data_IF_901900271519
#
_entry.id   IF_901900271519
#
_cell.length_a   1.000
_cell.length_b   1.000
_cell.length_c   1.000
_cell.angle_alpha   90.00
_cell.angle_beta   90.00
_cell.angle_gamma   90.00
#
_symmetry.space_group_name_H-M   'P 1'
#
loop_
_entity.id
_entity.type
_entity.pdbx_description
1 polymer ?
#
# COMPACT_ATOMS: atom_id res chain seq x y z
N UNK A 1 37.82 7.07 5.96
CA UNK A 1 36.78 6.06 5.55
C UNK A 1 37.17 4.71 5.12
N UNK A 2 36.54 3.96 6.39
CA UNK A 2 36.79 2.29 6.17
C UNK A 2 37.18 1.20 5.24
N UNK A 3 35.88 1.53 3.91
CA UNK A 3 35.46 0.19 3.42
C UNK A 3 36.87 -0.30 2.12
N UNK A 4 38.17 0.99 1.78
CA UNK A 4 39.13 0.87 1.23
C UNK A 4 40.34 -0.02 1.82
N UNK A 5 40.15 -0.14 3.31
CA UNK A 5 41.30 -1.19 3.59
C UNK A 5 41.35 -2.25 4.10
N UNK A 6 40.22 -2.59 4.15
CA UNK A 6 39.42 -3.90 4.23
C UNK A 6 38.17 -4.75 3.48
N UNK A 7 38.33 -4.98 2.21
CA UNK A 7 37.60 -5.42 1.45
C UNK A 7 37.10 -6.85 1.69
N UNK A 8 38.25 -7.25 2.01
CA UNK A 8 37.51 -8.99 2.50
C UNK A 8 36.65 -9.34 3.62
N UNK A 9 36.67 -8.35 4.88
CA UNK A 9 35.40 -7.73 5.46
C UNK A 9 34.11 -7.85 5.27
N UNK A 10 34.03 -7.34 3.69
CA UNK A 10 32.67 -7.25 2.76
C UNK A 10 32.27 -8.38 2.17
N UNK A 11 32.78 -9.28 2.42
CA UNK A 11 32.94 -10.87 2.07
C UNK A 11 32.79 -11.54 2.90
N UNK A 12 33.09 -11.21 3.94
CA UNK A 12 33.11 -12.30 5.66
C UNK A 12 31.57 -12.65 6.24
N UNK A 13 30.90 -13.30 5.84
CA UNK A 13 29.45 -13.89 6.16
C UNK A 13 29.17 -13.74 7.83
N UNK A 14 30.35 -14.16 8.63
CA UNK A 14 30.89 -14.31 9.95
C UNK A 14 30.57 -12.40 10.67
N UNK A 15 30.69 -11.72 9.66
CA UNK A 15 31.13 -10.26 10.08
C UNK A 15 30.53 -8.94 9.31
N UNK A 16 29.04 -9.74 8.84
CA UNK A 16 28.22 -8.90 7.91
C UNK A 16 27.47 -7.80 8.95
N UNK A 17 27.27 -7.69 10.21
CA UNK A 17 26.69 -6.55 10.93
C UNK A 17 27.88 -5.54 11.19
N UNK A 18 29.29 -5.95 11.19
CA UNK A 18 30.55 -4.64 11.37
C UNK A 18 30.81 -4.07 9.78
N UNK A 19 30.91 -5.28 8.39
CA UNK A 19 30.79 -4.29 7.51
C UNK A 19 29.52 -3.18 7.35
N UNK A 20 28.51 -3.62 7.24
CA UNK A 20 27.14 -2.66 7.67
C UNK A 20 27.38 -1.95 8.60
N UNK A 21 27.87 -1.77 9.53
CA UNK A 21 28.14 -0.66 10.58
C UNK A 21 28.85 0.24 9.77
N UNK A 22 30.11 0.29 8.76
CA UNK A 22 31.02 0.92 8.28
C UNK A 22 30.37 1.40 7.34
N UNK A 23 29.33 1.06 6.67
CA UNK A 23 28.13 1.69 5.53
C UNK A 23 27.33 2.89 6.54
N UNK A 24 27.16 2.82 7.22
CA UNK A 24 26.24 3.89 8.01
C UNK A 24 27.03 4.92 8.04
N UNK A 25 28.36 5.51 7.94
CA UNK A 25 28.88 6.77 7.78
C UNK A 25 29.31 7.32 6.52
N UNK A 26 29.50 6.25 5.19
CA UNK A 26 29.92 6.27 4.20
C UNK A 26 29.02 7.57 2.97
N UNK A 27 29.85 8.23 2.46
CA UNK A 27 28.86 9.20 1.76
C UNK A 27 28.16 8.84 -0.11
N UNK A 28 29.25 7.53 -0.20
CA UNK A 28 28.95 6.86 -1.33
C UNK A 28 28.20 6.00 -1.36
N UNK A 29 27.50 5.59 0.09
CA UNK A 29 26.29 4.66 0.26
C UNK A 29 25.79 4.17 -0.94
N UNK A 30 24.90 5.57 -1.46
CA UNK A 30 23.88 5.49 -2.55
C UNK A 30 24.80 4.52 -3.84
N UNK A 31 25.76 5.57 -4.28
CA UNK A 31 26.22 4.84 -5.60
C UNK A 31 26.59 3.68 -5.72
N UNK A 32 27.33 3.57 -4.21
CA UNK A 32 27.70 1.27 -3.99
C UNK A 32 26.42 0.90 -3.84
N UNK A 33 25.44 1.00 -3.63
CA UNK A 33 24.58 0.59 -3.54
C UNK A 33 23.98 0.22 -5.13
N UNK A 34 24.00 1.22 -5.77
CA UNK A 34 23.48 0.98 -7.17
C UNK A 34 24.37 0.03 -8.10
N UNK A 35 25.50 0.44 -7.44
CA UNK A 35 26.58 -0.37 -8.66
C UNK A 35 26.65 -2.02 -7.84
N UNK A 36 26.61 -2.29 -6.62
CA UNK A 36 26.02 -3.80 -6.08
C UNK A 36 24.55 -4.52 -6.13
N UNK A 37 23.91 -3.79 -7.25
CA UNK A 37 22.30 -4.34 -7.31
C UNK A 37 22.22 -5.20 -7.93
N UNK A 38 23.36 -5.76 -8.93
CA UNK A 38 22.83 -6.94 -9.64
C UNK A 38 24.53 -7.99 -8.63
N UNK A 39 25.27 -7.64 -8.03
CA UNK A 39 25.99 -8.26 -7.71
C UNK A 39 25.40 -9.77 -6.44
N UNK A 40 26.00 -11.08 -6.77
CA UNK A 40 25.77 -12.22 -5.55
C UNK A 40 26.19 -11.71 -4.21
N UNK A 41 27.44 -11.55 -4.53
CA UNK A 41 28.12 -11.78 -2.90
C UNK A 41 28.48 -10.53 -2.10
N UNK A 42 28.29 -10.52 -1.18
CA UNK A 42 29.04 -9.40 0.31
C UNK A 42 27.99 -8.64 0.20
N UNK A 43 28.72 -7.69 1.12
CA UNK A 43 28.13 -6.29 1.63
C UNK A 43 28.49 -4.70 0.42
N UNK A 44 27.03 -4.75 0.05
CA UNK A 44 27.16 -3.64 -0.91
C UNK A 44 26.40 -2.13 -0.45
N UNK A 45 26.62 -1.21 -0.33
CA UNK A 45 25.77 0.12 0.24
C UNK A 45 25.15 -0.15 1.86
N UNK A 46 25.53 -1.27 2.35
CA UNK A 46 24.74 -1.66 4.15
C UNK A 46 23.54 -2.69 3.67
N UNK A 47 23.79 -3.54 2.49
CA UNK A 47 22.79 -4.82 2.36
C UNK A 47 23.87 -5.64 1.86
N UNK A 48 23.05 -6.70 2.35
CA UNK A 48 23.53 -8.42 2.09
C UNK A 48 23.40 -8.99 0.99
N UNK A 49 23.42 -10.13 0.49
CA UNK A 49 23.19 -10.63 -0.90
C UNK A 49 21.66 -11.34 -0.12
N UNK A 50 21.01 -11.73 0.75
CA UNK A 50 19.27 -11.73 0.85
C UNK A 50 18.65 -10.53 1.20
N UNK A 51 19.25 -9.39 1.53
CA UNK A 51 18.29 -8.53 1.80
C UNK A 51 18.63 -7.39 0.46
N UNK A 52 19.65 -7.88 -0.63
CA UNK A 52 18.79 -7.28 -1.90
C UNK A 52 17.88 -8.25 -3.04
N UNK A 53 18.31 -9.49 -2.42
CA UNK A 53 17.34 -10.29 -3.56
C UNK A 53 15.77 -10.05 -2.88
N UNK A 54 15.74 -9.63 -1.59
CA UNK A 54 14.39 -9.39 -0.82
C UNK A 54 13.63 -8.29 -1.29
N UNK A 55 14.86 -7.24 -1.44
CA UNK A 55 14.01 -5.98 -1.91
C UNK A 55 13.70 -6.34 -3.85
N UNK A 56 14.57 -6.63 -4.31
CA UNK A 56 13.89 -6.85 -5.53
C UNK A 56 12.40 -7.82 -5.69
N UNK A 57 12.71 -8.69 -4.71
CA UNK A 57 11.40 -9.65 -4.87
C UNK A 57 10.58 -8.74 -4.27
N UNK A 58 10.13 -7.65 -3.71
CA UNK A 58 9.40 -6.79 -3.20
C UNK A 58 9.32 -5.63 -4.49
N UNK A 59 10.12 -5.24 -5.10
CA UNK A 59 10.22 -4.50 -6.44
C UNK A 59 9.51 -5.27 -7.40
N UNK A 60 9.79 -6.07 -7.32
CA UNK A 60 9.14 -7.32 -8.47
C UNK A 60 7.78 -7.71 -8.41
N UNK A 61 7.05 -7.89 -7.18
CA UNK A 61 5.70 -8.18 -6.57
C UNK A 61 5.44 -7.04 -6.59
N UNK A 62 4.07 -6.56 -7.21
CA UNK A 62 3.32 -5.28 -7.05
C UNK A 62 2.29 -5.72 -6.25
N UNK A 63 2.61 -5.49 -4.79
CA UNK A 63 2.44 -6.46 -4.13
C UNK A 63 0.59 -6.07 -3.74
N UNK A 64 0.14 -5.18 -4.96
CA UNK A 64 -1.63 -5.08 -5.01
C UNK A 64 -2.07 -6.08 -5.70
N UNK A 65 -1.32 -6.96 -6.89
CA UNK A 65 -1.55 -8.18 -7.22
C UNK A 65 -1.74 -9.69 -6.87
N UNK A 66 -1.45 -9.76 -6.04
CA UNK A 66 -1.06 -10.97 -5.42
C UNK A 66 -2.01 -11.35 -4.45
N UNK A 67 -2.99 -9.93 -3.66
CA UNK A 67 -3.84 -9.88 -2.49
C UNK A 67 -5.22 -9.94 -3.56
N UNK A 68 -5.12 -9.96 -4.25
CA UNK A 68 -6.71 -9.49 -5.26
C UNK A 68 -6.89 -10.57 -6.12
N UNK A 69 -6.22 -11.48 -5.87
CA UNK A 69 -6.23 -13.12 -7.09
C UNK A 69 -7.30 -14.24 -5.92
N UNK A 70 -7.01 -13.94 -4.36
CA UNK A 70 -7.48 -14.86 -4.07
C UNK A 70 -9.01 -14.42 -3.55
N UNK A 71 -9.52 -13.47 -3.72
CA UNK A 71 -10.65 -12.05 -3.20
C UNK A 71 -11.55 -12.76 -5.04
N UNK A 72 -10.96 -12.24 -5.95
CA UNK A 72 -11.78 -12.89 -7.12
C UNK A 72 -12.78 -13.92 -7.25
N UNK A 73 -12.37 -14.97 -6.64
CA UNK A 73 -13.03 -16.32 -6.60
C UNK A 73 -14.55 -15.56 -5.31
N UNK A 74 -14.26 -15.15 -4.31
CA UNK A 74 -15.46 -14.56 -3.52
C UNK A 74 -16.45 -13.64 -4.20
N UNK A 75 -15.70 -12.26 -5.54
CA UNK A 75 -16.21 -11.75 -5.99
C UNK A 75 -17.35 -12.39 -7.10
N UNK A 76 -16.86 -13.52 -7.64
CA UNK A 76 -17.50 -14.55 -8.68
C UNK A 76 -18.67 -15.04 -7.96
N UNK A 77 -18.31 -15.60 -6.51
CA UNK A 77 -19.47 -16.29 -5.94
C UNK A 77 -20.55 -15.27 -5.43
N UNK A 78 -20.45 -13.96 -5.21
CA UNK A 78 -21.20 -13.18 -5.12
C UNK A 78 -22.17 -12.41 -6.03
N UNK A 79 -21.15 -12.73 -7.19
CA UNK A 79 -22.12 -12.36 -8.44
C UNK A 79 -22.72 -13.39 -8.88
N UNK A 80 -22.63 -14.95 -8.79
CA UNK A 80 -23.53 -16.19 -9.01
C UNK A 80 -25.00 -15.90 -7.87
N UNK A 81 -24.16 -15.04 -6.99
CA UNK A 81 -25.64 -15.67 -5.92
C UNK A 81 -26.30 -13.89 -5.62
N UNK A 82 -26.12 -13.14 -6.59
CA UNK A 82 -26.93 -11.84 -6.69
C UNK A 82 -26.68 -11.07 -5.90
N UNK A 83 -25.41 -11.31 -5.32
CA UNK A 83 -24.78 -10.29 -4.07
C UNK A 83 -24.46 -8.98 -4.88
N UNK A 84 -24.65 -7.80 -5.12
CA UNK A 84 -24.90 -6.89 -5.81
C UNK A 84 -24.00 -5.52 -5.48
N UNK A 85 -23.85 -5.20 -3.82
CA UNK A 85 -23.91 -4.24 -3.08
C UNK A 85 -22.56 -4.15 -3.57
N UNK A 86 -21.82 -3.56 -3.97
CA UNK A 86 -20.21 -3.45 -4.18
C UNK A 86 -19.63 -2.82 -3.14
N UNK A 87 -20.22 -2.12 -2.20
CA UNK A 87 -19.41 -1.38 -0.80
C UNK A 87 -20.15 -2.51 0.40
N UNK A 88 -20.73 -3.55 0.28
CA UNK A 88 -20.40 -4.60 1.50
C UNK A 88 -19.23 -5.66 0.55
N UNK A 89 -19.44 -6.07 -0.52
CA UNK A 89 -18.05 -6.75 -1.24
C UNK A 89 -16.91 -6.28 -0.69
N UNK A 90 -16.66 -5.13 -1.14
CA UNK A 90 -15.49 -4.37 -0.63
C UNK A 90 -15.03 -3.90 0.44
N UNK A 91 -15.96 -3.98 1.65
CA UNK A 91 -15.60 -4.58 2.97
C UNK A 91 -15.26 -6.15 3.33
N UNK A 92 -16.19 -6.54 2.93
CA UNK A 92 -15.50 -8.05 3.16
C UNK A 92 -14.10 -8.45 2.54
N UNK A 93 -13.90 -8.05 1.78
CA UNK A 93 -12.86 -8.48 0.64
C UNK A 93 -11.73 -8.08 0.71
N UNK A 94 -11.95 -6.61 0.60
CA UNK A 94 -11.11 -5.90 0.98
C UNK A 94 -10.64 -5.29 -0.20
N UNK A 95 -11.41 -5.92 -1.67
CA UNK A 95 -10.55 -5.29 -2.89
C UNK A 95 -11.31 -4.02 -3.06
N UNK A 96 -10.88 -3.70 -3.91
CA UNK A 96 -11.38 -1.57 -4.14
C UNK A 96 -12.84 -2.08 -4.77
N UNK A 97 -13.93 -1.00 -4.58
CA UNK A 97 -14.79 -1.11 -4.58
C UNK A 97 -15.24 -0.85 -6.50
N UNK A 98 -14.39 0.47 -6.79
CA UNK A 98 -14.49 0.19 -8.27
C UNK A 98 -13.35 -1.13 -9.00
N UNK A 99 -13.26 -2.04 -8.51
CA UNK A 99 -12.56 -3.40 -9.07
C UNK A 99 -13.40 -4.36 -8.54
N UNK A 100 -14.13 -3.74 -7.50
CA UNK A 100 -15.38 -5.03 -7.53
C UNK A 100 -16.75 -4.47 -8.25
N UNK A 101 -16.97 -3.73 -8.55
CA UNK A 101 -18.03 -3.34 -9.94
C UNK A 101 -17.90 -3.53 -11.45
N UNK A 102 -16.28 -3.28 -11.62
CA UNK A 102 -15.74 -3.84 -12.47
C UNK A 102 -16.02 -5.78 -13.01
N UNK A 103 -15.66 -5.68 -11.51
CA UNK A 103 -15.78 -7.67 -11.48
C UNK A 103 -17.06 -8.06 -11.57
N UNK A 104 -18.49 -7.36 -11.21
CA UNK A 104 -19.23 -8.18 -11.26
C UNK A 104 -20.33 -7.43 -12.15
N UNK A 105 -19.56 -6.12 -13.00
CA UNK A 105 -19.99 -6.19 -14.47
C UNK A 105 -21.31 -5.35 -14.36
N UNK A 106 -21.00 -4.32 -12.82
CA UNK A 106 -22.57 -3.04 -12.52
C UNK A 106 -21.68 -1.96 -12.80
N UNK A 107 -23.26 -0.53 -13.47
CA UNK A 107 -22.50 0.33 -13.29
C UNK A 107 -22.59 0.84 -11.78
N UNK A 108 -21.53 1.35 -11.81
CA UNK A 108 -21.33 1.96 -10.04
C UNK A 108 -20.71 3.11 -9.73
N UNK A 109 -21.07 3.96 -9.48
CA UNK A 109 -21.02 5.68 -8.69
C UNK A 109 -20.84 5.84 -7.33
N UNK A 110 -19.84 6.14 -6.96
CA UNK A 110 -19.42 6.01 -5.61
C UNK A 110 -20.34 7.83 -5.30
N UNK A 111 -21.41 7.03 -4.52
CA UNK A 111 -22.24 8.77 -4.30
C UNK A 111 -22.33 9.03 -2.86
N UNK A 112 -21.37 8.32 -1.85
CA UNK A 112 -20.92 8.61 -0.42
C UNK A 112 -20.69 9.90 -0.25
N UNK A 113 -20.25 10.55 -1.22
CA UNK A 113 -19.92 12.51 -0.82
C UNK A 113 -21.15 13.14 -0.80
N UNK A 114 -21.96 13.00 -1.70
CA UNK A 114 -23.22 13.40 -1.88
C UNK A 114 -24.11 12.74 -0.67
N UNK A 115 -23.88 11.05 0.04
CA UNK A 115 -24.27 11.24 0.62
C UNK A 115 -24.27 11.30 2.50
N UNK A 116 -22.77 11.86 2.41
CA UNK A 116 -22.00 12.75 3.82
C UNK A 116 -22.50 14.43 3.29
N UNK A 117 -23.05 14.86 2.59
CA UNK A 117 -23.30 16.14 3.06
C UNK A 117 -24.94 16.22 3.23
N UNK A 118 -25.91 15.44 2.33
CA UNK A 118 -27.08 14.98 2.61
C UNK A 118 -27.53 14.29 4.40
N UNK A 119 -26.91 13.82 4.98
CA UNK A 119 -26.60 13.33 6.44
C UNK A 119 -26.09 14.49 6.83
N UNK A 120 -25.40 15.49 6.84
CA UNK A 120 -24.84 16.19 7.83
C UNK A 120 -25.87 17.30 7.63
N UNK A 121 -26.63 17.65 6.42
CA UNK A 121 -27.47 18.52 6.44
C UNK A 121 -28.68 17.96 7.14
N UNK A 122 -28.96 16.84 7.51
CA UNK A 122 -29.68 16.39 8.27
C UNK A 122 -29.41 16.59 10.10
N UNK A 123 -28.13 16.88 9.89
CA UNK A 123 -28.09 16.79 11.63
C UNK A 123 -27.40 15.87 11.97
N UNK A 124 -27.03 14.91 11.26
CA UNK A 124 -26.20 14.26 12.13
C UNK A 124 -24.59 14.50 12.09
N UNK A 125 -24.32 14.01 13.04
CA UNK A 125 -22.44 14.08 13.26
C UNK A 125 -21.62 13.23 12.76
N UNK A 126 -20.41 13.71 12.23
CA UNK A 126 -19.57 12.79 11.91
C UNK A 126 -19.35 11.45 12.31
N UNK A 127 -19.47 11.16 13.88
CA UNK A 127 -19.17 9.70 14.19
C UNK A 127 -20.47 8.80 13.96
N UNK A 128 -21.69 9.52 13.67
CA UNK A 128 -22.53 8.94 13.10
C UNK A 128 -22.99 8.44 11.62
N UNK A 129 -22.54 9.98 10.84
CA UNK A 129 -21.78 9.46 9.68
C UNK A 129 -21.04 8.30 9.06
N UNK A 130 -20.03 8.44 9.70
CA UNK A 130 -19.64 7.07 9.50
C UNK A 130 -19.74 5.53 9.29
N UNK A 131 -20.75 5.50 10.76
CA UNK A 131 -21.12 4.11 11.01
C UNK A 131 -22.38 3.62 9.31
N UNK A 132 -22.77 5.00 9.04
CA UNK A 132 -23.60 4.53 7.60
C UNK A 132 -22.57 4.52 6.19
N UNK A 133 -21.77 5.25 6.60
CA UNK A 133 -21.43 5.54 4.91
C UNK A 133 -19.84 4.71 5.18
N UNK A 134 -19.04 3.96 5.74
CA UNK A 134 -17.89 3.74 5.79
C UNK A 134 -16.66 4.51 5.26
N UNK A 135 -16.62 5.61 5.47
CA UNK A 135 -15.97 6.41 5.36
C UNK A 135 -14.78 6.60 6.84
N UNK A 136 -13.50 7.28 6.37
CA UNK A 136 -12.68 7.72 7.65
C UNK A 136 -13.11 8.83 8.41
N UNK A 137 -13.83 9.16 9.77
CA UNK A 137 -13.87 10.40 9.85
C UNK A 137 -13.31 11.46 9.36
N UNK A 138 -11.92 11.79 9.33
CA UNK A 138 -10.93 12.68 8.73
C UNK A 138 -11.53 12.91 7.41
N UNK A 139 -12.13 11.74 6.41
CA UNK A 139 -12.42 11.94 5.09
C UNK A 139 -14.10 13.00 5.07
N UNK A 140 -14.84 12.29 6.04
CA UNK A 140 -16.39 13.02 6.85
C UNK A 140 -15.94 14.53 6.72
N UNK A 141 -15.14 14.71 7.52
CA UNK A 141 -15.39 16.44 7.57
C UNK A 141 -14.90 17.05 6.73
N UNK A 142 -13.76 16.15 6.00
CA UNK A 142 -13.19 17.08 4.79
C UNK A 142 -14.47 17.41 3.76
N UNK A 143 -15.46 16.66 3.33
CA UNK A 143 -16.69 16.68 2.75
C UNK A 143 -17.64 17.41 3.12
N UNK A 144 -17.66 17.25 4.21
CA UNK A 144 -18.99 18.02 5.21
C UNK A 144 -18.38 19.90 5.05
N UNK A 145 -16.77 19.82 5.10
CA UNK A 145 -16.31 21.45 4.81
C UNK A 145 -16.50 21.54 3.45
N UNK A 146 -15.90 21.07 2.55
CA UNK A 146 -16.24 20.68 0.96
C UNK A 146 -17.49 21.38 0.71
N UNK A 147 -18.52 20.88 1.28
CA UNK A 147 -20.09 20.99 0.81
C UNK A 147 -20.84 22.55 1.39
N UNK A 148 -20.01 23.11 2.68
CA UNK A 148 -20.34 24.50 3.04
C UNK A 148 -19.77 25.00 2.44
N UNK A 149 -18.39 25.15 1.88
CA UNK A 149 -17.49 26.20 0.59
C UNK A 149 -18.49 26.01 -0.01
N UNK A 150 -19.37 25.34 -1.21
CA UNK A 150 -20.18 25.65 -1.95
C UNK A 150 -21.27 26.40 -1.67
N UNK A 151 -21.71 26.51 -0.63
CA UNK A 151 -22.85 27.25 -0.22
C UNK A 151 -23.00 28.38 -0.30
N UNK A 152 -21.45 29.02 0.29
CA UNK A 152 -21.17 30.28 0.83
C UNK A 152 -21.27 31.05 -0.94
#
# INVERSE_FOLDING_TARGET
>A
MKCKYDPDLFFDVTQEEAAKAICGGCPMRKACAELGATEEHGIWGGTDPIERAMARFRAATPQTQARDHEWDLVVELCAERGYTDVLAISKVTGVRADAVATRLGVEWVDNRAALVAELSAKGYGPKEIREKVGLSQRRIQELIKQSQAVAA
#
